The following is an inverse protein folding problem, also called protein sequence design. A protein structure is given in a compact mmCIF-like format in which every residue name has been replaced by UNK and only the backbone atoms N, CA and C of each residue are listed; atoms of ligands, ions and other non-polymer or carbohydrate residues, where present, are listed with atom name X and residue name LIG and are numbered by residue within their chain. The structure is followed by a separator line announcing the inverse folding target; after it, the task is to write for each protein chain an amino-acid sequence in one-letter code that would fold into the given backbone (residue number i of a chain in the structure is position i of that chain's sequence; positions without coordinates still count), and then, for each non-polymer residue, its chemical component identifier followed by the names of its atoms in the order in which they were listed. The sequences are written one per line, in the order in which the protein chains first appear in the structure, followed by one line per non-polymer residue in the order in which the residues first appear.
data_IF_786043500030
#
_entry.id   IF_786043500030
#
_cell.length_a   1.000
_cell.length_b   1.000
_cell.length_c   1.000
_cell.angle_alpha   90.00
_cell.angle_beta   90.00
_cell.angle_gamma   90.00
#
_symmetry.space_group_name_H-M   'P 1'
#
loop_
_entity.id
_entity.type
_entity.pdbx_description
1 polymer ?
#
# COMPACT_ATOMS: atom_id res chain seq x y z
N UNK A 1 24.94 8.13 -16.09
CA UNK A 1 24.72 8.59 -14.68
C UNK A 1 24.50 7.36 -13.78
N UNK A 2 25.10 6.77 -13.12
CA UNK A 2 24.62 5.80 -12.30
C UNK A 2 23.68 6.21 -11.15
N UNK A 3 22.38 6.52 -10.96
CA UNK A 3 21.60 7.24 -10.01
C UNK A 3 21.89 6.15 -9.16
N UNK A 4 22.78 6.00 -8.15
CA UNK A 4 22.77 5.12 -6.94
C UNK A 4 21.39 5.53 -6.14
N UNK A 5 20.03 5.27 -5.61
CA UNK A 5 18.94 5.20 -4.83
C UNK A 5 18.86 4.37 -4.01
N UNK A 6 18.38 4.80 -2.37
CA UNK A 6 18.29 3.16 -1.95
C UNK A 6 17.33 2.73 -2.53
N UNK A 7 17.37 0.93 -2.78
CA UNK A 7 16.29 -0.33 -3.24
C UNK A 7 15.92 -1.19 -2.33
N UNK A 8 14.80 -1.43 -2.42
CA UNK A 8 14.30 -2.57 -1.16
C UNK A 8 15.34 -3.45 -0.93
N UNK A 9 15.35 -3.68 0.47
CA UNK A 9 16.46 -4.57 0.47
C UNK A 9 16.21 -6.33 -0.64
N UNK A 10 15.12 -6.91 0.13
CA UNK A 10 14.74 -8.02 -0.80
C UNK A 10 15.14 -7.95 -2.32
N UNK A 11 14.85 -6.57 -2.93
CA UNK A 11 15.15 -6.63 -4.54
C UNK A 11 16.96 -7.09 -4.36
N UNK A 12 17.63 -6.09 -3.74
CA UNK A 12 18.71 -6.38 -3.77
C UNK A 12 19.71 -7.34 -3.09
N UNK A 13 18.99 -8.10 -2.19
CA UNK A 13 18.99 -9.77 -1.85
C UNK A 13 18.96 -10.49 -3.23
N UNK A 14 18.03 -10.61 -3.96
CA UNK A 14 17.74 -11.45 -5.18
C UNK A 14 18.93 -11.38 -6.06
N UNK A 15 19.40 -9.94 -6.22
CA UNK A 15 20.76 -9.71 -7.38
C UNK A 15 21.70 -10.33 -6.59
N UNK A 16 22.10 -10.16 -5.30
CA UNK A 16 22.96 -10.60 -4.39
C UNK A 16 23.12 -12.13 -4.72
N UNK A 17 22.57 -13.48 -4.25
CA UNK A 17 22.00 -14.41 -4.66
C UNK A 17 22.48 -14.66 -6.17
N UNK A 18 22.24 -14.23 -7.33
CA UNK A 18 22.47 -14.14 -8.55
C UNK A 18 24.28 -13.89 -9.15
N UNK A 19 24.74 -12.82 -7.61
CA UNK A 19 25.99 -12.43 -8.12
C UNK A 19 25.72 -10.79 -9.06
N UNK A 20 24.94 -10.67 -9.19
CA UNK A 20 24.45 -9.36 -9.99
C UNK A 20 24.57 -8.46 -9.43
N UNK A 21 25.97 -7.43 -9.48
CA UNK A 21 26.20 -5.89 -9.41
C UNK A 21 25.83 -4.60 -9.65
N UNK A 22 25.68 -4.97 -11.23
CA UNK A 22 24.81 -3.86 -12.09
C UNK A 22 23.55 -4.19 -13.15
N UNK A 23 22.53 -3.26 -13.15
CA UNK A 23 21.38 -3.08 -13.37
C UNK A 23 21.62 -4.17 -14.69
N UNK A 24 22.59 -3.82 -15.67
CA UNK A 24 23.23 -4.89 -17.34
C UNK A 24 23.30 -6.57 -16.43
N UNK A 25 23.70 -6.19 -15.59
CA UNK A 25 24.07 -7.94 -14.65
C UNK A 25 22.75 -8.80 -14.44
N UNK A 26 21.56 -7.67 -13.93
CA UNK A 26 20.49 -8.30 -13.14
C UNK A 26 19.43 -8.64 -14.30
N UNK A 27 19.85 -7.17 -15.61
CA UNK A 27 18.79 -7.46 -16.84
C UNK A 27 18.91 -8.73 -17.50
N UNK A 28 20.18 -9.59 -17.55
CA UNK A 28 20.13 -11.06 -18.24
C UNK A 28 20.58 -12.07 -17.10
N UNK A 29 20.65 -12.09 -16.15
CA UNK A 29 20.16 -12.90 -15.14
C UNK A 29 18.82 -13.49 -15.41
N UNK A 30 19.34 -14.96 -15.24
CA UNK A 30 18.16 -16.18 -15.05
C UNK A 30 17.22 -16.44 -13.91
N UNK A 31 17.04 -14.96 -13.81
CA UNK A 31 16.31 -15.00 -12.35
C UNK A 31 14.55 -15.63 -12.43
N UNK A 32 14.12 -16.50 -12.96
CA UNK A 32 13.18 -17.61 -13.24
C UNK A 32 13.89 -18.56 -12.91
N UNK A 33 14.74 -19.49 -12.81
CA UNK A 33 15.60 -20.23 -12.54
C UNK A 33 15.93 -20.35 -10.64
N UNK A 34 15.94 -19.13 -10.31
CA UNK A 34 16.32 -19.25 -9.18
C UNK A 34 15.39 -19.79 -8.05
N UNK A 35 15.82 -21.15 -7.14
CA UNK A 35 15.37 -21.79 -6.08
C UNK A 35 16.34 -21.57 -5.36
N UNK A 36 15.27 -20.60 -3.98
CA UNK A 36 16.20 -20.52 -2.50
C UNK A 36 15.94 -21.42 -1.71
N UNK A 37 17.72 -21.57 -1.44
CA UNK A 37 18.36 -22.78 -0.16
C UNK A 37 17.24 -22.31 0.98
N UNK A 38 17.48 -22.92 2.48
CA UNK A 38 17.28 -22.48 3.33
C UNK A 38 17.89 -21.01 4.07
N UNK A 39 19.49 -21.00 3.99
CA UNK A 39 19.74 -20.17 4.25
C UNK A 39 19.30 -18.52 3.59
N UNK A 40 19.59 -18.84 1.94
CA UNK A 40 18.68 -17.53 1.07
C UNK A 40 17.39 -17.46 1.53
N UNK A 41 16.51 -17.85 1.58
CA UNK A 41 15.30 -17.70 2.01
C UNK A 41 15.10 -17.32 3.72
N UNK A 42 16.22 -17.42 4.64
CA UNK A 42 15.81 -16.99 5.62
C UNK A 42 16.42 -15.34 5.60
N UNK A 43 17.07 -15.25 4.91
CA UNK A 43 17.74 -13.85 4.82
C UNK A 43 16.90 -13.23 4.23
N UNK A 44 16.23 -13.36 3.31
CA UNK A 44 15.20 -12.98 2.20
C UNK A 44 13.86 -12.59 3.02
N UNK A 45 13.84 -13.29 4.14
CA UNK A 45 12.45 -13.08 5.24
C UNK A 45 13.03 -12.42 6.08
N UNK A 46 14.54 -12.14 6.39
CA UNK A 46 14.97 -10.98 7.12
C UNK A 46 14.89 -9.55 6.52
N UNK A 47 15.04 -9.49 5.27
CA UNK A 47 14.97 -8.02 4.58
C UNK A 47 13.74 -7.85 4.49
N UNK A 48 12.53 -9.01 3.89
CA UNK A 48 11.26 -8.32 4.17
C UNK A 48 10.55 -7.81 5.25
N UNK A 49 10.84 -8.09 6.36
CA UNK A 49 10.57 -7.44 7.37
C UNK A 49 11.25 -6.54 8.13
N UNK A 50 12.47 -5.74 7.01
CA UNK A 50 12.54 -4.27 7.06
C UNK A 50 12.27 -3.45 6.20
N UNK A 51 12.18 -3.95 4.93
CA UNK A 51 10.79 -3.42 3.89
C UNK A 51 9.65 -2.98 4.18
N UNK A 52 9.12 -4.32 5.18
CA UNK A 52 8.07 -4.28 5.90
C UNK A 52 7.52 -2.81 6.87
N UNK A 53 8.58 -2.47 6.98
CA UNK A 53 8.39 -1.06 8.24
C UNK A 53 8.50 0.07 7.35
N UNK A 54 9.72 0.20 6.59
CA UNK A 54 9.63 1.46 5.36
C UNK A 54 8.46 1.48 4.58
N UNK A 55 7.58 0.34 4.35
CA UNK A 55 6.43 0.12 3.73
C UNK A 55 5.31 0.67 3.97
N UNK A 56 5.21 0.39 5.35
CA UNK A 56 4.23 0.85 6.48
C UNK A 56 4.45 2.58 6.64
N UNK A 57 5.82 2.96 6.99
CA UNK A 57 5.83 4.53 7.32
C UNK A 57 5.58 5.10 6.15
N UNK A 58 5.63 4.56 4.46
CA UNK A 58 5.19 5.49 3.19
C UNK A 58 3.74 5.29 3.27
N UNK A 59 3.16 4.34 3.72
CA UNK A 59 1.35 3.94 3.57
C UNK A 59 1.10 5.21 4.89
N UNK A 60 1.83 5.29 6.01
CA UNK A 60 0.87 6.22 7.19
C UNK A 60 1.20 8.00 6.83
N UNK A 61 1.96 8.07 6.20
CA UNK A 61 2.99 9.32 5.92
C UNK A 61 1.55 9.94 4.42
N UNK A 62 1.46 8.92 3.39
CA UNK A 62 0.72 9.51 2.42
C UNK A 62 -0.60 9.14 3.19
N UNK A 63 -1.30 8.15 3.79
CA UNK A 63 -2.84 8.41 4.63
C UNK A 63 -3.04 9.65 5.43
N UNK A 64 -1.97 9.99 6.48
CA UNK A 64 -2.23 11.06 7.17
C UNK A 64 -1.86 12.23 6.19
N UNK A 65 -1.03 13.09 5.38
CA UNK A 65 -1.17 13.94 3.89
C UNK A 65 -2.34 13.42 3.52
N UNK A 66 -2.92 12.75 3.01
CA UNK A 66 -4.83 12.68 2.48
C UNK A 66 -5.57 13.29 3.25
N UNK A 67 -5.80 13.09 4.53
CA UNK A 67 -6.61 13.27 6.21
C UNK A 67 -6.44 14.54 5.81
N UNK A 68 -4.69 15.42 6.43
CA UNK A 68 -5.28 16.55 6.02
C UNK A 68 -5.30 17.36 4.39
N UNK A 69 -5.24 16.92 3.09
CA UNK A 69 -5.62 17.33 2.24
C UNK A 69 -7.26 17.52 2.11
N UNK A 70 -7.97 16.24 2.91
CA UNK A 70 -9.32 16.13 3.14
C UNK A 70 -9.65 17.89 3.81
N UNK A 71 -8.81 18.20 5.23
CA UNK A 71 -9.45 19.26 5.74
C UNK A 71 -9.32 20.11 5.06
N UNK A 72 -7.95 20.34 4.14
CA UNK A 72 -7.84 21.16 3.36
C UNK A 72 -9.31 21.67 1.87
N UNK A 73 -9.81 20.93 1.97
CA UNK A 73 -10.82 20.71 0.34
C UNK A 73 -9.48 20.61 -0.77
N UNK A 74 -8.73 19.77 -0.11
CA UNK A 74 -8.02 19.34 -1.72
C UNK A 74 -8.27 18.10 -2.22
N UNK A 75 -9.29 17.84 -2.56
CA UNK A 75 -9.75 16.22 -3.21
C UNK A 75 -9.08 15.42 -3.72
N UNK A 76 -8.80 16.24 -5.34
CA UNK A 76 -7.95 15.43 -6.01
C UNK A 76 -6.96 15.05 -5.78
N UNK A 77 -5.70 15.56 -4.57
CA UNK A 77 -4.42 15.05 -4.14
C UNK A 77 -4.37 14.47 -3.09
N UNK A 78 -6.15 14.60 -2.38
CA UNK A 78 -6.27 13.62 -1.25
C UNK A 78 -6.81 11.86 -1.48
N UNK A 79 -7.71 11.96 -3.56
CA UNK A 79 -7.76 10.91 -3.79
C UNK A 79 -7.01 9.65 -4.19
N UNK A 80 -5.39 10.61 -5.04
CA UNK A 80 -4.16 10.38 -5.34
C UNK A 80 -3.38 10.00 -3.87
N UNK A 81 -3.19 10.48 -2.53
CA UNK A 81 -2.48 10.14 -2.23
C UNK A 81 -2.96 8.73 -1.02
N UNK A 82 -4.10 8.78 -0.94
CA UNK A 82 -5.42 7.53 -0.39
C UNK A 82 -5.20 6.38 -1.16
N UNK A 83 -4.82 6.48 -2.54
CA UNK A 83 -4.29 5.01 -3.23
C UNK A 83 -2.96 4.99 -2.86
N UNK A 84 -1.97 5.74 -3.12
CA UNK A 84 -0.57 5.13 -2.69
C UNK A 84 -0.52 4.73 -0.77
N UNK A 85 -1.39 5.23 -0.25
CA UNK A 85 -1.68 4.66 0.93
C UNK A 85 -1.87 3.39 0.49
N UNK A 86 -2.74 2.92 0.32
CA UNK A 86 -3.29 1.42 0.08
C UNK A 86 -2.21 1.00 -0.72
N UNK A 87 -1.92 0.92 -1.57
CA UNK A 87 -0.72 0.81 -2.08
C UNK A 87 0.40 -0.15 -1.56
N UNK A 88 0.87 1.02 -0.29
CA UNK A 88 2.22 0.78 0.48
C UNK A 88 1.72 -0.61 1.35
N UNK A 89 0.42 -0.14 2.15
CA UNK A 89 0.26 -1.15 2.89
C UNK A 89 -0.26 -2.38 2.12
N UNK A 90 -1.18 -2.80 1.06
CA UNK A 90 -0.58 -4.03 0.56
C UNK A 90 0.95 -4.62 0.20
N UNK A 91 1.81 -3.72 -0.19
CA UNK A 91 2.89 -4.21 -0.09
C UNK A 91 3.52 -4.36 1.09
N UNK A 92 3.55 -3.53 2.38
CA UNK A 92 3.84 -4.10 3.69
C UNK A 92 3.33 -5.23 3.92
N UNK A 93 1.92 -5.42 3.98
CA UNK A 93 0.89 -6.82 3.81
C UNK A 93 1.72 -8.48 3.33
N UNK A 94 1.84 -7.54 2.07
CA UNK A 94 3.30 -8.92 1.49
C UNK A 94 4.47 -9.46 1.82
N UNK A 95 5.28 -8.22 2.56
CA UNK A 95 6.56 -8.36 2.77
C UNK A 95 6.33 -8.71 4.23
N UNK A 96 5.22 -8.59 5.20
CA UNK A 96 5.02 -9.24 6.95
C UNK A 96 4.74 -10.78 6.10
N UNK A 97 3.87 -11.45 4.92
CA UNK A 97 4.02 -12.67 4.98
C UNK A 97 4.84 -13.11 4.09
N UNK A 98 6.10 -12.90 3.93
CA UNK A 98 7.04 -12.82 3.64
C UNK A 98 7.17 -13.67 1.97
N UNK A 99 6.38 -12.60 1.57
CA UNK A 99 6.38 -12.28 -0.06
C UNK A 99 7.01 -10.98 -0.43
N UNK A 100 7.61 -11.04 -1.55
CA UNK A 100 8.91 -10.53 -1.83
C UNK A 100 8.40 -9.85 -3.73
N UNK A 101 8.08 -8.67 -3.63
CA UNK A 101 7.90 -8.47 -4.79
C UNK A 101 9.10 -7.80 -6.02
N UNK A 102 9.67 -8.60 -6.88
CA UNK A 102 11.00 -8.67 -7.40
C UNK A 102 10.87 -7.59 -9.10
N UNK A 103 11.36 -6.76 -9.45
CA UNK A 103 11.05 -6.23 -10.85
C UNK A 103 12.82 -6.79 -11.67
N UNK A 104 12.73 -7.51 -12.55
CA UNK A 104 13.58 -8.23 -13.90
C UNK A 104 12.93 -7.89 -15.06
N UNK A 105 12.66 -7.22 -15.44
CA UNK A 105 11.93 -6.49 -16.55
C UNK A 105 10.23 -6.76 -16.65
N UNK A 106 10.44 -8.12 -15.91
CA UNK A 106 9.05 -8.48 -15.57
C UNK A 106 8.82 -7.99 -14.34
N UNK A 107 6.92 -7.82 -13.50
CA UNK A 107 6.97 -7.96 -12.01
C UNK A 107 7.01 -9.80 -11.60
N UNK A 108 7.64 -10.12 -10.19
CA UNK A 108 7.52 -11.35 -9.82
C UNK A 108 7.41 -10.99 -8.63
N UNK A 109 6.44 -11.76 -7.66
CA UNK A 109 6.94 -12.47 -6.46
C UNK A 109 7.67 -13.53 -6.14
N UNK A 110 8.12 -13.48 -5.42
CA UNK A 110 8.97 -14.51 -4.68
C UNK A 110 8.37 -15.35 -2.87
N UNK A 111 8.51 -15.98 -2.67
CA UNK A 111 8.11 -16.40 -1.51
C UNK A 111 9.37 -17.26 -0.69
N UNK A 112 9.80 -16.17 0.39
CA UNK A 112 10.45 -16.84 1.14
C UNK A 112 10.69 -18.19 2.14
N UNK A 113 10.78 -18.87 1.65
CA UNK A 113 10.55 -20.13 1.88
C UNK A 113 11.85 -21.49 1.17
N UNK A 114 12.43 -22.34 1.67
CA UNK A 114 13.06 -22.84 1.11
C UNK A 114 12.24 -23.55 -0.08
N UNK A 115 13.28 -23.62 -1.13
CA UNK A 115 12.45 -24.37 -2.12
C UNK A 115 11.82 -23.95 -3.18
N UNK A 116 11.69 -22.62 -2.86
CA UNK A 116 10.84 -21.81 -3.70
C UNK A 116 11.11 -21.06 -4.68
N UNK A 117 10.76 -20.75 -5.88
CA UNK A 117 10.87 -19.83 -7.18
C UNK A 117 10.02 -18.60 -7.08
N UNK A 118 10.77 -17.94 -8.38
CA UNK A 118 10.41 -16.69 -8.85
C UNK A 118 8.96 -16.86 -9.55
N UNK A 119 7.55 -16.42 -9.39
CA UNK A 119 6.39 -16.60 -10.00
C UNK A 119 6.28 -15.14 -10.77
N UNK A 120 6.35 -15.26 -12.26
CA UNK A 120 5.53 -14.08 -12.68
C UNK A 120 4.61 -14.77 -13.83
N UNK A 121 3.53 -13.72 -14.39
CA UNK A 121 2.38 -14.15 -14.92
C UNK A 121 2.77 -13.07 -16.46
N UNK A 122 3.04 -14.31 -17.33
CA UNK A 122 2.71 -13.26 -18.71
C UNK A 122 1.79 -12.05 -19.60
N UNK A 123 0.60 -11.84 -18.41
CA UNK A 123 -0.35 -10.79 -18.90
C UNK A 123 -0.18 -9.26 -18.40
N UNK A 124 -0.20 -8.27 -19.17
CA UNK A 124 0.27 -6.91 -19.21
C UNK A 124 -0.63 -6.54 -17.44
N UNK A 125 -1.40 -6.99 -17.06
CA UNK A 125 -2.34 -6.18 -16.00
C UNK A 125 -1.09 -6.67 -14.65
N UNK A 126 -0.85 -8.09 -14.54
CA UNK A 126 0.77 -8.56 -13.84
C UNK A 126 1.51 -7.89 -13.79
N UNK A 127 2.18 -6.99 -14.87
CA UNK A 127 2.97 -6.59 -15.01
C UNK A 127 3.71 -5.13 -14.94
N UNK A 128 2.74 -3.87 -14.88
CA UNK A 128 3.00 -2.80 -13.85
C UNK A 128 3.23 -2.79 -12.47
N UNK A 129 3.80 -2.03 -12.20
CA UNK A 129 4.17 -1.77 -10.45
C UNK A 129 2.75 -2.03 -10.04
N UNK A 130 1.63 -1.17 -10.42
CA UNK A 130 0.44 -1.12 -9.86
C UNK A 130 -0.48 -1.81 -9.85
N UNK A 131 -1.03 -2.01 -11.07
CA UNK A 131 -1.62 -3.46 -11.38
C UNK A 131 -1.60 -4.68 -10.74
N UNK A 132 0.33 -4.95 -11.36
CA UNK A 132 0.75 -6.19 -10.71
C UNK A 132 0.64 -6.37 -9.37
N UNK A 133 0.78 -5.21 -8.59
CA UNK A 133 0.86 -5.45 -6.89
C UNK A 133 -0.33 -5.91 -6.34
N UNK A 134 -1.79 -4.82 -7.49
CA UNK A 134 -2.74 -5.49 -6.56
C UNK A 134 -3.00 -6.57 -7.05
N UNK A 135 -3.06 -7.29 -8.38
CA UNK A 135 -3.30 -8.64 -8.91
C UNK A 135 -2.64 -9.70 -8.39
N UNK A 136 -1.13 -9.81 -8.14
CA UNK A 136 -0.65 -10.46 -7.00
C UNK A 136 -0.65 -10.43 -5.73
N UNK A 137 -1.35 -9.46 -4.76
CA UNK A 137 -2.36 -9.42 -3.37
C UNK A 137 -3.29 -10.31 -3.88
N UNK A 138 -4.25 -10.08 -5.17
CA UNK A 138 -5.59 -10.65 -4.67
C UNK A 138 -5.48 -12.00 -5.09
N UNK A 139 -4.50 -12.20 -5.71
CA UNK A 139 -4.13 -14.39 -6.13
C UNK A 139 -3.65 -14.70 -4.77
N UNK A 140 -2.18 -14.03 -3.91
CA UNK A 140 -1.86 -14.51 -2.89
C UNK A 140 -2.56 -14.00 -1.36
N UNK A 141 -3.79 -13.34 -1.31
CA UNK A 141 -4.41 -12.91 -0.04
C UNK A 141 -6.01 -12.93 -0.44
N UNK A 142 -6.39 -14.13 -1.01
CA UNK A 142 -7.83 -14.07 -2.16
C UNK A 142 -9.12 -13.77 -1.08
N UNK A 143 -8.70 -14.44 0.49
CA UNK A 143 -9.61 -14.21 1.83
C UNK A 143 -9.51 -12.83 2.70
N UNK A 144 -8.50 -12.09 1.62
CA UNK A 144 -8.80 -10.55 2.40
C UNK A 144 -10.14 -9.90 2.58
N UNK A 145 -10.41 -9.36 3.49
CA UNK A 145 -12.03 -8.87 3.77
C UNK A 145 -12.28 -7.57 2.70
N UNK A 146 -11.13 -6.89 2.44
CA UNK A 146 -11.73 -5.92 1.62
C UNK A 146 -11.72 -6.19 0.45
N UNK A 147 -11.92 -7.22 -0.40
CA UNK A 147 -12.48 -8.10 -1.44
C UNK A 147 -13.30 -9.08 -1.13
N UNK A 148 -14.04 -9.05 0.08
CA UNK A 148 -15.48 -9.92 -0.24
C UNK A 148 -16.04 -9.56 -0.47
N UNK A 149 -16.33 -8.06 -1.03
CA UNK A 149 -17.63 -7.51 -2.05
C UNK A 149 -16.98 -6.41 -3.05
N UNK A 150 -17.94 -6.27 -4.19
CA UNK A 150 -17.19 -5.25 -4.85
C UNK A 150 -18.04 -4.46 -4.96
N UNK A 151 -17.93 -3.18 -5.68
CA UNK A 151 -17.96 -1.49 -5.81
C UNK A 151 -18.30 -1.64 -7.13
N UNK A 152 -19.58 -1.35 -7.54
CA UNK A 152 -19.83 -1.22 -8.80
C UNK A 152 -19.14 -2.30 -9.53
N UNK A 153 -19.59 -3.62 -9.48
CA UNK A 153 -18.09 -4.30 -10.14
C UNK A 153 -17.35 -4.58 -10.00
N UNK A 154 -16.75 -3.41 -9.25
CA UNK A 154 -15.08 -3.84 -8.87
C UNK A 154 -14.78 -3.69 -7.21
N UNK A 155 -13.65 -5.06 -7.30
CA UNK A 155 -13.09 -4.77 -6.28
C UNK A 155 -12.48 -3.96 -5.50
N UNK A 156 -12.51 -3.69 -4.12
CA UNK A 156 -11.90 -2.62 -3.67
C UNK A 156 -10.72 -1.65 -3.96
N UNK A 157 -9.78 -2.96 -3.82
CA UNK A 157 -8.28 -2.02 -4.58
C UNK A 157 -8.32 -1.47 -6.08
N UNK A 158 -8.93 -2.43 -6.72
CA UNK A 158 -9.25 -1.74 -8.38
C UNK A 158 -10.29 -0.99 -8.37
N UNK A 159 -10.86 -0.34 -7.31
CA UNK A 159 -11.75 0.70 -7.52
C UNK A 159 -11.26 1.70 -7.05
N UNK A 160 -10.39 1.81 -6.11
CA UNK A 160 -9.17 2.87 -5.46
C UNK A 160 -8.30 3.21 -6.67
N UNK A 161 -7.82 2.12 -7.26
CA UNK A 161 -6.93 2.73 -8.04
C UNK A 161 -7.60 3.52 -9.90
N UNK A 162 -8.77 2.60 -9.84
CA UNK A 162 -9.72 3.80 -11.06
C UNK A 162 -9.66 4.71 -10.63
N UNK A 163 -10.20 5.45 -9.37
CA UNK A 163 -10.91 6.32 -8.61
C UNK A 163 -8.81 7.80 -9.30
N UNK A 164 -8.26 6.74 -8.55
CA UNK A 164 -6.98 7.63 -8.42
C UNK A 164 -6.53 8.26 -10.00
N UNK A 165 -6.64 7.18 -10.91
CA UNK A 165 -6.45 7.13 -12.53
C UNK A 165 -7.38 8.52 -13.12
N UNK A 166 -8.59 8.35 -12.73
CA UNK A 166 -9.95 9.27 -13.32
C UNK A 166 -9.10 10.45 -13.03
N UNK A 167 -8.90 10.75 -11.58
CA UNK A 167 -8.66 12.13 -11.16
C UNK A 167 -7.22 12.14 -11.58
N UNK A 168 -6.16 11.84 -11.80
CA UNK A 168 -4.97 12.20 -12.16
C UNK A 168 -4.80 12.12 -13.69
N UNK A 169 -5.18 11.90 -14.58
CA UNK A 169 -4.58 11.28 -16.15
C UNK A 169 -6.41 11.59 -16.49
N UNK A 170 -7.54 11.08 -16.27
CA UNK A 170 -8.62 10.87 -17.24
C UNK A 170 -9.79 12.42 -17.18
N UNK A 171 -9.57 13.18 -16.13
CA UNK A 171 -10.09 14.18 -15.61
C UNK A 171 -8.94 15.87 -16.36
N UNK A 172 -9.85 16.64 -17.13
CA UNK A 172 -9.13 17.48 -17.63
C UNK A 172 -7.89 18.41 -16.63
N UNK A 173 -8.47 18.60 -15.68
CA UNK A 173 -7.71 19.63 -14.58
C UNK A 173 -8.42 19.12 -12.95
N UNK A 174 -7.63 19.27 -11.82
CA UNK A 174 -8.11 19.12 -10.66
C UNK A 174 -9.42 19.65 -10.76
N UNK A 175 -10.39 19.11 -9.83
CA UNK A 175 -11.49 19.60 -9.82
C UNK A 175 -11.57 20.72 -8.70
N UNK A 176 -10.64 21.35 -7.79
CA UNK A 176 -10.82 22.09 -6.85
C UNK A 176 -10.72 23.40 -7.18
N UNK A 177 -11.72 24.34 -6.56
CA UNK A 177 -12.15 24.12 -5.05
C UNK A 177 -13.66 23.10 -4.93
N UNK A 178 -13.82 22.54 -5.96
CA UNK A 178 -14.83 21.37 -6.52
C UNK A 178 -14.16 20.26 -6.10
N UNK A 179 -15.19 18.89 -6.37
CA UNK A 179 -15.09 17.89 -6.09
C UNK A 179 -15.52 16.90 -7.34
N UNK A 180 -14.81 15.48 -7.68
CA UNK A 180 -15.69 14.69 -8.48
C UNK A 180 -16.81 14.12 -7.18
N UNK A 181 -18.28 13.35 -8.23
CA UNK A 181 -19.20 12.99 -7.60
C UNK A 181 -19.10 12.08 -6.32
N UNK A 182 -18.44 11.33 -6.23
CA UNK A 182 -17.77 10.15 -5.30
C UNK A 182 -17.48 10.84 -4.06
N UNK A 183 -16.87 12.21 -4.11
CA UNK A 183 -16.75 12.69 -2.89
C UNK A 183 -17.93 13.80 -2.25
N UNK A 184 -19.06 13.89 -3.01
CA UNK A 184 -19.98 14.72 -2.60
C UNK A 184 -20.60 14.48 -1.31
N UNK A 185 -21.11 13.16 -0.79
CA UNK A 185 -21.26 13.40 0.67
C UNK A 185 -20.24 13.00 1.51
N UNK A 186 -18.58 13.08 1.85
CA UNK A 186 -18.42 13.01 2.68
C UNK A 186 -17.88 15.18 2.89
N UNK A 187 -17.96 15.57 1.18
CA UNK A 187 -17.64 16.75 1.12
C UNK A 187 -18.54 17.92 1.99
N UNK A 188 -19.82 17.05 1.38
CA UNK A 188 -21.17 17.67 2.54
C UNK A 188 -20.92 17.59 4.15
N UNK A 189 -20.34 16.31 4.48
CA UNK A 189 -20.41 16.31 5.94
C UNK A 189 -19.51 16.99 6.38
N UNK A 190 -17.96 17.47 5.74
CA UNK A 190 -16.86 18.48 6.24
C UNK A 190 -17.23 19.75 6.29
N UNK A 191 -17.96 19.98 5.29
CA UNK A 191 -18.97 21.55 5.72
C UNK A 191 -19.63 21.65 6.96
N UNK A 192 -20.51 20.41 7.20
CA UNK A 192 -21.14 20.51 8.02
C UNK A 192 -20.04 20.31 9.79
N UNK A 193 -18.82 20.61 9.53
CA UNK A 193 -18.29 20.10 10.69
C UNK A 193 -17.77 18.45 10.89
N UNK A 194 -18.43 17.84 10.76
CA UNK A 194 -18.35 16.08 10.85
C UNK A 194 -17.28 15.17 10.50
N UNK A 195 -16.10 15.98 9.95
CA UNK A 195 -15.12 14.94 9.58
C UNK A 195 -14.30 14.75 10.68
N UNK A 196 -14.41 14.78 12.05
CA UNK A 196 -14.42 13.77 13.01
C UNK A 196 -15.07 12.61 13.41
N UNK A 197 -16.39 12.77 13.41
CA UNK A 197 -17.35 12.01 13.12
C UNK A 197 -17.42 10.80 12.11
N UNK A 198 -17.13 11.18 11.15
CA UNK A 198 -16.81 10.77 9.58
C UNK A 198 -16.00 9.54 10.22
N UNK A 199 -14.38 9.93 10.18
CA UNK A 199 -13.25 9.03 10.51
C UNK A 199 -13.81 7.99 11.82
N UNK A 200 -14.44 8.22 13.01
CA UNK A 200 -14.44 7.39 13.62
C UNK A 200 -15.83 6.54 13.21
N UNK A 201 -16.84 6.88 12.63
CA UNK A 201 -17.81 5.97 11.27
C UNK A 201 -17.11 4.78 10.69
N UNK A 202 -16.00 5.78 10.41
CA UNK A 202 -15.16 4.24 9.55
C UNK A 202 -14.45 3.49 10.42
N UNK A 203 -13.77 3.86 11.06
CA UNK A 203 -13.11 3.35 12.01
C UNK A 203 -13.96 2.14 12.96
N UNK A 204 -14.84 2.53 13.20
CA UNK A 204 -16.03 1.42 14.20
C UNK A 204 -16.80 0.81 13.48
N UNK A 205 -16.81 0.99 11.84
CA UNK A 205 -17.40 0.32 10.73
C UNK A 205 -16.60 -1.32 10.84
N UNK A 206 -18.00 -2.64 10.83
CA UNK A 206 -17.93 -3.39 10.44
C UNK A 206 -17.25 -3.69 8.63
N UNK A 207 -16.72 -2.92 8.12
CA UNK A 207 -15.77 -2.90 6.50
C UNK A 207 -17.22 -2.15 5.89
N UNK A 208 -18.77 -2.30 6.33
CA UNK A 208 -19.85 -2.15 5.30
C UNK A 208 -19.41 -1.06 4.64
N UNK A 209 -19.36 0.45 5.06
CA UNK A 209 -18.74 1.76 4.43
C UNK A 209 -17.67 1.26 3.53
N UNK A 210 -16.89 0.20 3.57
CA UNK A 210 -15.89 0.06 2.48
C UNK A 210 -16.37 -0.51 0.94
N UNK A 211 -17.47 -0.58 0.93
CA UNK A 211 -18.31 -1.06 -0.19
C UNK A 211 -19.48 -0.12 -0.94
N UNK A 212 -19.50 0.91 -0.06
CA UNK A 212 -20.46 1.85 -0.78
C UNK A 212 -19.73 2.87 -1.38
N UNK A 213 -20.17 3.03 -2.19
CA UNK A 213 -19.28 4.23 -3.28
C UNK A 213 -18.92 5.43 -3.03
N UNK A 214 -19.97 6.11 -1.93
CA UNK A 214 -19.96 7.58 -1.54
C UNK A 214 -19.17 7.42 -0.55
N UNK A 215 -18.40 6.16 0.33
CA UNK A 215 -17.77 6.01 1.43
C UNK A 215 -16.65 5.44 1.47
N UNK A 216 -16.24 4.45 -0.06
CA UNK A 216 -15.58 3.65 -0.13
C UNK A 216 -13.82 4.34 -0.36
N UNK A 217 -14.01 5.85 -1.08
CA UNK A 217 -12.22 6.55 -0.74
C UNK A 217 -12.01 7.13 0.18
N UNK A 218 -12.31 6.84 1.35
CA UNK A 218 -11.70 7.08 2.49
C UNK A 218 -12.06 5.92 3.73
N UNK A 219 -13.10 5.18 3.82
CA UNK A 219 -13.00 3.82 4.28
C UNK A 219 -12.36 3.18 4.29
N UNK A 220 -12.02 2.41 2.76
CA UNK A 220 -10.99 1.82 2.34
C UNK A 220 -9.39 2.02 3.04
N UNK A 221 -8.78 3.06 2.49
CA UNK A 221 -7.07 3.14 2.55
C UNK A 221 -7.18 3.23 4.55
N UNK A 222 -8.50 3.94 5.37
CA UNK A 222 -8.44 3.82 6.72
C UNK A 222 -8.71 2.39 7.62
N UNK A 223 -9.69 1.54 6.79
CA UNK A 223 -9.34 -0.19 7.14
C UNK A 223 -8.01 -0.90 6.45
N UNK A 224 -7.82 -0.44 5.65
CA UNK A 224 -6.59 -1.33 5.15
C UNK A 224 -5.26 -0.62 6.00
N UNK A 225 -4.88 0.49 6.20
CA UNK A 225 -3.68 0.32 7.33
C UNK A 225 -4.10 0.32 8.71
N UNK A 226 -5.59 -0.14 9.47
CA UNK A 226 -6.18 -0.73 10.77
C UNK A 226 -5.70 -2.47 10.50
N UNK A 227 -5.94 -3.31 9.15
CA UNK A 227 -5.70 -4.41 9.22
C UNK A 227 -4.23 -4.65 8.60
N UNK A 228 -3.29 -3.42 8.15
CA UNK A 228 -2.13 -4.15 8.09
C UNK A 228 -1.38 -4.08 9.19
N UNK A 229 -1.57 -2.73 10.29
CA UNK A 229 -1.15 -2.43 11.98
C UNK A 229 -1.31 -4.07 12.88
N UNK A 230 -2.56 -4.90 12.61
CA UNK A 230 -2.99 -5.58 13.09
C UNK A 230 -1.87 -6.83 12.56
N UNK A 231 -1.51 -7.17 11.42
CA UNK A 231 -0.58 -7.91 10.83
C UNK A 231 0.40 -7.68 11.13
N UNK A 232 1.14 -6.39 11.21
CA UNK A 232 2.21 -6.26 12.33
C UNK A 232 2.97 -6.69 13.30
N UNK A 233 1.39 -6.36 14.03
CA UNK A 233 1.57 -6.82 15.85
C UNK A 233 1.58 -8.40 15.80
N UNK A 234 0.53 -9.03 14.84
CA UNK A 234 0.41 -10.74 14.47
C UNK A 234 2.03 -11.05 14.82
N UNK A 235 2.70 -10.49 13.67
CA UNK A 235 3.90 -11.01 13.96
C UNK A 235 5.41 -10.37 14.68
N UNK A 236 5.05 -9.44 15.57
CA UNK A 236 5.21 -9.10 16.69
C UNK A 236 6.26 -7.89 15.89
N UNK A 237 6.13 -7.13 14.86
CA UNK A 237 7.43 -6.22 13.84
C UNK A 237 6.97 -5.52 14.21
N UNK A 238 7.77 -4.74 15.37
CA UNK A 238 8.28 -3.50 15.83
C UNK A 238 8.46 -2.59 14.22
N UNK A 239 7.91 -1.64 14.03
CA UNK A 239 7.66 -0.60 12.79
C UNK A 239 8.89 0.21 13.41
N UNK A 240 9.40 0.27 14.38
CA UNK A 240 10.72 1.08 14.63
C UNK A 240 11.27 2.61 14.33
N UNK A 241 9.85 3.08 14.41
CA UNK A 241 9.01 4.93 13.39
C UNK A 241 10.41 5.43 14.58
N UNK A 242 11.31 6.34 13.86
CA UNK A 242 12.23 7.43 14.90
C UNK A 242 11.83 8.61 15.62
N UNK A 243 11.47 9.34 16.43
CA UNK A 243 10.98 10.24 17.14
C UNK A 243 10.53 11.46 16.39
N UNK A 244 11.60 11.40 15.44
CA UNK A 244 11.01 12.39 14.15
C UNK A 244 10.00 11.94 13.03
N UNK A 245 10.09 10.44 13.09
CA UNK A 245 9.55 10.28 11.64
C UNK A 245 8.21 10.28 12.82
N UNK A 246 7.72 9.64 13.75
CA UNK A 246 6.72 9.97 14.64
C UNK A 246 6.19 11.16 14.71
N UNK A 247 7.08 12.46 14.78
CA UNK A 247 6.70 13.45 14.99
C UNK A 247 6.42 14.19 13.62
N UNK A 248 6.14 13.78 12.76
CA UNK A 248 5.61 14.08 11.42
C UNK A 248 4.73 13.65 11.58
N UNK A 249 5.00 12.21 11.28
CA UNK A 249 3.19 11.34 10.98
C UNK A 249 2.06 12.10 12.21
N UNK A 250 2.43 12.95 13.72
CA UNK A 250 1.46 13.19 14.43
C UNK A 250 1.01 14.62 14.50
N UNK A 251 2.29 15.37 13.49
CA UNK A 251 1.66 16.61 13.30
C UNK A 251 1.07 16.89 11.77
N UNK A 252 0.82 15.49 11.05
CA UNK A 252 0.05 15.52 10.25
C UNK A 252 -1.69 15.43 10.60
N UNK A 253 -1.62 14.73 11.70
CA UNK A 253 -3.34 14.53 11.66
C UNK A 253 -3.67 15.88 12.75
N UNK A 254 -4.49 16.61 12.07
CA UNK A 254 -5.12 17.28 12.74
C UNK A 254 -5.83 16.95 13.82
N UNK A 255 -7.06 15.98 13.64
CA UNK A 255 -7.81 15.05 14.24
C UNK A 255 -7.03 13.99 14.63
N UNK A 256 -7.16 14.05 16.17
CA UNK A 256 -6.17 12.71 17.10
C UNK A 256 -6.88 11.78 17.64
N UNK A 257 -7.83 11.13 16.52
CA UNK A 257 -8.71 9.59 17.23
C UNK A 257 -7.35 8.98 17.17
N UNK A 258 -8.18 8.14 18.67
CA UNK A 258 -7.07 7.07 19.33
C UNK A 258 -6.16 6.35 18.59
N UNK A 259 -6.93 5.38 17.56
CA UNK A 259 -6.82 4.38 16.56
C UNK A 259 -5.88 4.50 15.33
N UNK A 260 -6.34 5.98 15.05
CA UNK A 260 -5.26 6.75 14.05
C UNK A 260 -3.59 6.99 14.64
N UNK A 261 -3.93 7.50 15.83
CA UNK A 261 -2.69 8.08 16.78
C UNK A 261 -1.80 6.25 16.71
N UNK A 262 -2.51 5.04 17.40
CA UNK A 262 -2.21 3.59 17.61
C UNK A 262 -1.14 3.18 16.43
N UNK A 263 -1.49 3.82 15.44
CA UNK A 263 -1.09 3.51 14.01
C UNK A 263 0.54 3.86 14.11
N UNK A 264 0.73 4.62 14.92
CA UNK A 264 2.38 5.56 14.99
C UNK A 264 2.65 4.60 16.27
N UNK A 265 2.13 3.59 17.06
CA UNK A 265 2.61 2.80 18.03
C UNK A 265 3.50 1.92 17.49
N UNK A 266 4.30 1.36 18.48
CA UNK A 266 4.73 -0.51 18.35
C UNK A 266 3.76 -1.18 19.14
#
# INVERSE_FOLDING_TARGET
MNISFDRHRAQLRCETILNCQTLDQWNVADFKSLQLDKSQASLLSSELREDAKDLYFKGLLSLFEALKSIEAKLFSWATIKFYYSMYYFLRCTMAVNGVALIRQKSLYYLKALDGESPVTKGNKKYNSDHSGTINFFKDLFSSDILLSQDIDTTNAYDWLMNKREQVNYRERHFNEPNHSEFWKLIAEQINKGNLEKLLKDYIQDKFILCFQEEHAILAIPIKRALLTKERLDAENIDIGLSRERKKILLDLLSIKIPELVQLTNS
#
